data_IF_928526669667
#
_entry.id   IF_928526669667
#
_cell.length_a   1.000
_cell.length_b   1.000
_cell.length_c   1.000
_cell.angle_alpha   90.00
_cell.angle_beta   90.00
_cell.angle_gamma   90.00
#
_symmetry.space_group_name_H-M   'P 1'
#
loop_
_entity.id
_entity.type
_entity.pdbx_description
1 polymer ?
#
# COMPACT_ATOMS: atom_id res chain seq x y z
N UNK A 1 38.32 -20.80 -19.57
CA UNK A 1 37.08 -21.59 -19.12
C UNK A 1 35.66 -21.39 -19.30
N UNK A 2 35.37 -22.29 -19.98
CA UNK A 2 33.90 -22.44 -20.84
C UNK A 2 33.00 -21.85 -19.38
N UNK A 3 32.47 -21.24 -19.60
CA UNK A 3 31.08 -20.91 -18.79
C UNK A 3 29.73 -22.15 -19.46
N UNK A 4 29.41 -22.52 -18.67
CA UNK A 4 28.15 -23.84 -19.25
C UNK A 4 27.40 -22.89 -19.24
N UNK A 5 26.94 -22.97 -20.78
CA UNK A 5 25.63 -22.42 -21.84
C UNK A 5 24.60 -22.84 -20.64
N UNK A 6 23.79 -22.32 -20.25
CA UNK A 6 22.26 -21.85 -19.23
C UNK A 6 21.91 -23.01 -20.86
N UNK A 7 21.50 -24.24 -20.67
CA UNK A 7 20.51 -24.67 -21.41
C UNK A 7 18.98 -24.09 -21.35
N UNK A 8 18.59 -23.10 -22.66
CA UNK A 8 17.36 -22.92 -23.14
C UNK A 8 16.20 -23.81 -22.64
N UNK A 9 15.74 -23.37 -21.14
CA UNK A 9 14.77 -23.57 -20.60
C UNK A 9 13.88 -23.28 -21.40
N UNK A 10 12.90 -24.02 -21.95
CA UNK A 10 10.83 -22.89 -22.05
C UNK A 10 10.94 -23.08 -20.87
N UNK A 11 10.33 -21.55 -21.02
CA UNK A 11 9.86 -20.55 -20.22
C UNK A 11 8.47 -20.95 -20.67
N UNK A 12 7.11 -21.15 -19.57
CA UNK A 12 6.08 -21.24 -19.91
C UNK A 12 5.94 -19.90 -19.93
N UNK A 13 4.70 -19.22 -20.91
CA UNK A 13 4.56 -17.76 -21.16
C UNK A 13 3.50 -17.75 -20.08
N UNK A 14 3.19 -16.68 -19.63
CA UNK A 14 2.22 -16.07 -18.79
C UNK A 14 1.31 -15.95 -19.84
N UNK A 15 0.31 -16.82 -19.69
CA UNK A 15 -0.81 -17.03 -19.62
C UNK A 15 -2.29 -16.36 -19.33
N UNK A 16 -3.54 -15.80 -20.30
CA UNK A 16 -4.64 -15.63 -19.64
C UNK A 16 -5.49 -16.84 -18.90
N UNK A 17 -6.17 -16.16 -17.84
CA UNK A 17 -6.79 -17.49 -17.26
C UNK A 17 -7.83 -18.51 -17.91
N UNK A 18 -8.19 -19.92 -18.13
CA UNK A 18 -8.95 -20.41 -18.90
C UNK A 18 -10.56 -20.17 -18.49
N UNK A 19 -11.17 -19.73 -19.47
CA UNK A 19 -12.36 -19.15 -19.41
C UNK A 19 -13.25 -20.00 -18.57
N UNK A 20 -13.33 -21.26 -18.65
CA UNK A 20 -13.55 -22.38 -17.69
C UNK A 20 -13.51 -22.00 -16.17
N UNK A 21 -12.38 -21.54 -16.11
CA UNK A 21 -12.07 -21.31 -14.35
C UNK A 21 -13.02 -19.50 -14.17
N UNK A 22 -14.06 -19.72 -13.68
CA UNK A 22 -14.75 -18.62 -13.29
C UNK A 22 -14.97 -19.09 -11.73
N UNK A 23 -14.68 -19.94 -11.44
CA UNK A 23 -14.35 -19.93 -9.39
C UNK A 23 -13.47 -20.57 -9.40
N UNK A 24 -13.04 -20.30 -8.26
CA UNK A 24 -11.41 -20.93 -7.46
C UNK A 24 -11.11 -20.76 -5.96
N UNK A 25 -11.55 -21.70 -5.75
CA UNK A 25 -11.64 -21.75 -3.95
C UNK A 25 -12.79 -21.49 -3.50
N UNK A 26 -12.96 -19.69 -3.19
CA UNK A 26 -14.07 -18.78 -2.24
C UNK A 26 -14.34 -17.98 -3.22
N UNK A 27 -13.29 -18.11 -3.81
CA UNK A 27 -13.59 -16.37 -5.37
C UNK A 27 -14.17 -17.10 -6.26
N UNK A 28 -15.41 -15.59 -7.17
CA UNK A 28 -15.86 -16.45 -8.18
C UNK A 28 -15.54 -15.21 -9.26
N UNK A 29 -15.15 -15.12 -10.50
CA UNK A 29 -14.17 -14.44 -11.20
C UNK A 29 -15.50 -13.48 -11.52
N UNK A 30 -15.69 -12.16 -11.57
CA UNK A 30 -16.45 -11.15 -12.01
C UNK A 30 -16.52 -10.70 -13.45
N UNK A 31 -15.08 -10.68 -14.22
CA UNK A 31 -14.93 -10.20 -15.33
C UNK A 31 -13.50 -9.72 -15.49
N UNK A 32 -13.14 -9.64 -16.61
CA UNK A 32 -11.65 -9.41 -16.97
C UNK A 32 -12.02 -7.93 -17.50
N UNK A 33 -11.67 -7.19 -16.76
CA UNK A 33 -12.01 -5.16 -17.09
C UNK A 33 -10.47 -4.72 -16.74
N UNK A 34 -10.58 -4.38 -18.09
CA UNK A 34 -9.19 -2.97 -18.15
C UNK A 34 -9.24 -2.05 -17.07
N UNK A 35 -7.88 -1.78 -16.29
CA UNK A 35 -7.44 -1.13 -15.25
C UNK A 35 -8.04 0.55 -15.82
N UNK A 36 -8.97 0.84 -14.80
CA UNK A 36 -9.25 1.90 -15.38
C UNK A 36 -10.56 2.07 -16.27
N UNK A 37 -10.80 0.88 -16.70
CA UNK A 37 -12.18 1.25 -17.45
C UNK A 37 -13.33 1.36 -16.69
N UNK A 38 -14.78 1.95 -17.33
CA UNK A 38 -15.82 2.38 -16.48
C UNK A 38 -16.47 1.02 -16.00
N UNK A 39 -16.58 -0.09 -15.83
CA UNK A 39 -17.12 -0.90 -15.30
C UNK A 39 -16.09 -1.35 -14.26
N UNK A 40 -14.87 -0.94 -14.18
CA UNK A 40 -13.79 -1.53 -13.03
C UNK A 40 -14.07 -0.48 -12.06
N UNK A 41 -13.87 0.90 -12.23
CA UNK A 41 -14.04 1.59 -11.55
C UNK A 41 -15.68 1.79 -11.13
N UNK A 42 -16.57 1.23 -11.43
CA UNK A 42 -18.10 0.57 -10.97
C UNK A 42 -17.95 -0.27 -10.17
N UNK A 43 -17.34 -1.20 -10.29
CA UNK A 43 -17.19 -2.28 -9.42
C UNK A 43 -16.44 -1.97 -8.09
N UNK A 44 -14.91 -1.59 -8.09
CA UNK A 44 -14.03 -0.80 -7.35
C UNK A 44 -14.68 0.22 -6.20
N UNK A 45 -15.93 1.21 -6.97
CA UNK A 45 -16.59 2.37 -5.79
C UNK A 45 -17.94 1.36 -6.00
N UNK A 46 -18.30 0.47 -5.70
CA UNK A 46 -19.81 0.13 -5.29
C UNK A 46 -19.71 0.31 -3.89
N UNK A 47 -21.06 0.91 -3.37
CA UNK A 47 -21.29 1.20 -1.54
C UNK A 47 -20.76 0.23 -1.09
N UNK A 48 -19.76 -0.05 0.13
CA UNK A 48 -19.32 -0.65 0.53
C UNK A 48 -18.30 -2.11 0.03
N UNK A 49 -18.11 -1.97 -0.77
CA UNK A 49 -17.18 -2.64 -1.76
C UNK A 49 -15.28 -2.63 -0.91
N UNK A 50 -15.06 -3.59 -0.35
CA UNK A 50 -13.56 -3.16 -0.61
C UNK A 50 -12.36 -3.67 -1.26
N UNK A 51 -11.87 -3.41 -1.35
CA UNK A 51 -10.84 -4.37 -2.80
C UNK A 51 -9.48 -4.10 -2.09
N UNK A 52 -8.15 -5.09 -2.16
CA UNK A 52 -7.63 -5.40 -1.51
C UNK A 52 -6.00 -3.81 -1.42
N UNK A 53 -6.70 -2.68 -2.70
CA UNK A 53 -5.57 -1.29 -2.97
C UNK A 53 -5.74 -0.88 -1.38
N UNK A 54 -7.48 -0.98 -0.79
CA UNK A 54 -8.26 -0.37 -0.04
C UNK A 54 -7.73 -0.72 1.45
N UNK A 55 -7.07 -2.09 1.67
CA UNK A 55 -7.26 -2.70 2.73
C UNK A 55 -6.32 -1.73 3.81
N UNK A 56 -5.04 -1.54 3.21
CA UNK A 56 -4.06 -0.93 3.70
C UNK A 56 -4.48 0.38 4.55
N UNK A 57 -5.06 0.95 3.64
CA UNK A 57 -5.71 2.90 4.51
C UNK A 57 -6.78 2.18 5.09
N UNK A 58 -7.62 1.27 5.09
CA UNK A 58 -9.03 0.78 6.18
C UNK A 58 -8.45 0.42 7.41
N UNK A 59 -7.17 -0.36 7.43
CA UNK A 59 -6.44 -0.47 8.65
C UNK A 59 -5.18 0.30 9.52
N UNK A 60 -5.64 1.61 8.53
CA UNK A 60 -3.96 2.60 9.08
C UNK A 60 -2.92 2.24 8.70
N UNK A 61 -2.83 1.10 7.86
CA UNK A 61 -1.21 0.97 7.47
C UNK A 61 -0.90 1.49 6.23
N UNK A 62 -1.22 2.21 6.10
CA UNK A 62 -1.10 3.52 4.37
C UNK A 62 -0.71 4.52 4.83
N UNK A 63 0.62 4.65 4.35
CA UNK A 63 1.03 6.24 4.72
C UNK A 63 0.56 7.52 3.46
N UNK A 64 -0.40 6.40 2.38
CA UNK A 64 -0.76 8.22 1.52
C UNK A 64 -2.18 8.15 1.64
N UNK A 65 -3.40 7.43 2.00
CA UNK A 65 -4.37 7.86 2.40
C UNK A 65 -5.33 7.06 3.73
N UNK A 66 -5.98 7.69 4.09
CA UNK A 66 -6.69 7.35 5.86
C UNK A 66 -7.91 6.62 5.29
N UNK A 67 -8.74 5.82 6.29
CA UNK A 67 -9.53 5.13 5.87
C UNK A 67 -11.15 6.15 5.86
N UNK A 68 -10.81 7.85 6.49
CA UNK A 68 -11.83 8.65 6.25
C UNK A 68 -11.41 8.92 4.74
N UNK A 69 -10.85 9.19 4.42
CA UNK A 69 -10.23 9.69 2.48
C UNK A 69 -10.75 8.85 2.11
N UNK A 70 -10.67 6.80 2.41
CA UNK A 70 -11.36 6.06 1.27
C UNK A 70 -12.75 5.83 1.94
N UNK A 71 -13.25 6.24 2.54
CA UNK A 71 -14.72 6.34 2.93
C UNK A 71 -15.15 7.83 2.66
N UNK A 72 -14.72 8.77 2.03
CA UNK A 72 -14.95 10.10 1.38
C UNK A 72 -15.54 9.81 -0.15
N UNK A 73 -14.11 8.55 -0.19
CA UNK A 73 -14.50 9.10 -1.69
C UNK A 73 -15.30 7.45 -2.20
N UNK A 74 -15.78 6.31 -1.42
CA UNK A 74 -16.64 5.41 -2.29
C UNK A 74 -17.90 5.85 -1.36
N UNK A 75 -17.75 6.78 -0.79
CA UNK A 75 -19.29 7.17 -0.52
C UNK A 75 -19.43 9.07 -1.30
N UNK A 76 -18.99 9.22 -2.45
CA UNK A 76 -18.82 10.25 -3.37
C UNK A 76 -19.34 11.64 -2.85
N UNK A 77 -18.46 11.64 -1.48
CA UNK A 77 -18.40 12.96 -0.99
C UNK A 77 -17.10 13.77 -1.54
N UNK A 78 -16.27 13.46 -2.07
CA UNK A 78 -15.16 13.77 -2.76
C UNK A 78 -14.76 12.70 -3.76
N UNK A 79 -14.25 13.88 -4.97
CA UNK A 79 -13.76 13.19 -6.21
C UNK A 79 -12.56 11.83 -5.93
N UNK A 80 -12.92 10.88 -6.49
CA UNK A 80 -12.44 9.55 -6.46
C UNK A 80 -11.00 9.71 -7.32
N UNK A 81 -10.37 10.73 -7.76
CA UNK A 81 -9.53 11.22 -8.56
C UNK A 81 -8.36 11.17 -8.15
N UNK A 82 -7.41 10.08 -8.62
CA UNK A 82 -6.03 9.99 -8.48
C UNK A 82 -5.19 11.11 -9.95
N UNK A 83 -4.48 12.08 -8.79
CA UNK A 83 -3.82 13.08 -10.53
C UNK A 83 -2.30 11.71 -10.56
N UNK A 84 -2.37 11.10 -12.06
CA UNK A 84 -1.52 10.20 -12.36
C UNK A 84 0.16 10.85 -12.55
N UNK A 85 0.67 10.29 -11.58
CA UNK A 85 2.22 10.94 -11.46
C UNK A 85 2.61 9.69 -12.48
N UNK A 86 4.35 9.66 -12.48
CA UNK A 86 5.47 9.10 -13.11
C UNK A 86 5.05 7.69 -12.45
N UNK A 87 5.34 7.87 -11.38
CA UNK A 87 5.66 6.49 -10.50
C UNK A 87 3.97 5.58 -10.56
N UNK A 88 3.00 5.56 -10.65
CA UNK A 88 1.14 4.95 -11.00
C UNK A 88 1.95 4.61 -12.07
N UNK A 89 1.93 5.71 -13.44
CA UNK A 89 2.16 5.16 -15.23
C UNK A 89 3.08 3.64 -15.05
N UNK A 90 4.72 3.70 -14.31
CA UNK A 90 5.71 2.95 -14.61
C UNK A 90 4.89 1.76 -13.88
N UNK A 91 4.33 2.00 -12.52
CA UNK A 91 3.55 0.95 -12.10
C UNK A 91 2.74 -0.07 -12.74
N UNK A 92 1.99 0.33 -13.33
CA UNK A 92 1.02 -0.04 -14.31
C UNK A 92 1.39 -0.72 -15.10
N UNK A 93 2.49 0.58 -16.13
CA UNK A 93 3.02 -0.12 -17.75
C UNK A 93 4.06 -0.97 -17.09
N UNK A 94 4.66 -1.33 -15.93
CA UNK A 94 5.23 -2.85 -15.59
C UNK A 94 5.18 -4.19 -14.70
N UNK A 95 3.84 -3.92 -14.45
CA UNK A 95 2.75 -5.00 -14.14
C UNK A 95 3.72 -6.30 -15.02
N UNK A 96 2.88 -6.65 -16.23
CA UNK A 96 2.87 -7.42 -17.39
C UNK A 96 4.68 -7.66 -17.67
N UNK A 97 5.72 -7.06 -17.27
CA UNK A 97 6.78 -7.19 -17.46
C UNK A 97 7.60 -7.77 -16.85
N UNK A 98 7.36 -7.32 -15.01
CA UNK A 98 7.81 -8.13 -14.17
C UNK A 98 7.11 -9.50 -14.06
N UNK A 99 5.93 -9.50 -14.38
CA UNK A 99 5.01 -10.88 -14.34
C UNK A 99 5.90 -11.94 -15.17
N UNK A 100 6.16 -11.65 -16.41
CA UNK A 100 7.08 -12.31 -17.15
C UNK A 100 8.29 -12.34 -16.51
N UNK A 101 9.46 -11.59 -16.15
CA UNK A 101 10.27 -11.98 -15.55
C UNK A 101 10.09 -12.69 -14.78
N UNK A 102 9.17 -12.69 -13.50
CA UNK A 102 8.59 -14.17 -12.51
C UNK A 102 8.55 -15.26 -13.37
N UNK A 103 7.84 -15.47 -14.42
CA UNK A 103 7.68 -16.45 -15.34
C UNK A 103 8.87 -17.21 -15.84
N UNK A 104 9.73 -16.41 -16.57
CA UNK A 104 11.20 -16.80 -16.71
C UNK A 104 12.21 -17.28 -15.36
N UNK A 105 12.18 -16.80 -14.42
CA UNK A 105 12.53 -17.42 -13.17
C UNK A 105 12.00 -18.79 -12.78
N UNK A 106 10.70 -18.71 -13.16
CA UNK A 106 9.65 -20.40 -12.60
C UNK A 106 9.09 -21.19 -13.75
N UNK A 107 10.24 -21.42 -14.21
CA UNK A 107 9.74 -22.19 -15.86
C UNK A 107 9.01 -23.61 -15.07
N UNK A 108 8.66 -23.97 -13.83
CA UNK A 108 8.28 -24.83 -12.79
C UNK A 108 6.67 -24.46 -13.19
N UNK A 109 5.62 -23.43 -12.97
CA UNK A 109 5.01 -22.67 -12.77
C UNK A 109 4.37 -22.59 -14.00
N UNK A 110 2.86 -22.67 -13.99
CA UNK A 110 1.76 -22.07 -14.61
C UNK A 110 1.32 -20.54 -14.64
N UNK A 111 1.89 -19.74 -15.05
CA UNK A 111 1.11 -18.48 -14.57
C UNK A 111 -0.13 -18.18 -15.61
N UNK A 112 -1.10 -17.11 -15.21
CA UNK A 112 -1.78 -16.48 -15.32
C UNK A 112 -2.07 -14.99 -15.13
N UNK A 113 -2.58 -14.25 -16.25
CA UNK A 113 -3.07 -13.11 -15.86
C UNK A 113 -4.76 -13.35 -15.45
N UNK A 114 -5.21 -12.56 -14.37
CA UNK A 114 -6.48 -12.59 -14.39
C UNK A 114 -7.67 -11.45 -14.62
N UNK A 115 -8.72 -11.59 -14.27
CA UNK A 115 -9.57 -10.53 -13.71
C UNK A 115 -9.55 -9.75 -12.37
N UNK A 116 -11.03 -9.48 -12.56
CA UNK A 116 -11.89 -8.74 -11.02
C UNK A 116 -12.56 -10.47 -10.34
N UNK A 117 -11.53 -10.45 -9.39
CA UNK A 117 -12.62 -11.15 -7.83
C UNK A 117 -13.55 -11.05 -7.09
N UNK A 118 -14.71 -11.51 -7.03
CA UNK A 118 -14.80 -11.69 -5.31
C UNK A 118 -15.27 -12.76 -4.59
N UNK A 119 -15.60 -12.42 -3.10
CA UNK A 119 -15.65 -13.53 -2.16
C UNK A 119 -16.91 -14.42 -2.75
N UNK A 120 -16.91 -15.37 -3.03
CA UNK A 120 -18.52 -16.46 -3.27
C UNK A 120 -19.69 -15.82 -1.83
N UNK A 121 -19.41 -15.43 -1.00
CA UNK A 121 -20.21 -15.58 0.10
C UNK A 121 -20.32 -14.25 0.64
N UNK A 122 -19.41 -13.51 0.68
CA UNK A 122 -18.86 -11.79 0.82
C UNK A 122 -18.71 -11.03 -0.27
N UNK A 123 -19.52 -11.51 -1.33
CA UNK A 123 -19.05 -10.74 -3.19
C UNK A 123 -18.79 -8.78 -2.89
N UNK A 124 -18.90 -8.33 -1.44
CA UNK A 124 -18.75 -6.99 -1.15
C UNK A 124 -16.42 -6.84 -0.97
N UNK A 125 -16.24 -8.17 -1.29
CA UNK A 125 -14.56 -8.45 -0.68
C UNK A 125 -14.47 -8.50 -2.20
N UNK A 126 -13.98 -7.83 -2.47
CA UNK A 126 -13.17 -7.88 -3.97
C UNK A 126 -11.47 -8.11 -4.21
N UNK A 127 -11.44 -8.61 -5.08
CA UNK A 127 -9.14 -9.22 -5.29
C UNK A 127 -8.91 -8.79 -7.41
N UNK A 128 -8.18 -8.12 -7.15
CA UNK A 128 -7.60 -7.39 -8.57
C UNK A 128 -6.10 -7.86 -8.63
N UNK A 129 -6.05 -9.17 -8.84
CA UNK A 129 -4.93 -9.91 -8.75
C UNK A 129 -4.08 -9.42 -9.83
N UNK A 130 -2.28 -9.22 -10.00
CA UNK A 130 -1.37 -9.07 -10.93
C UNK A 130 -1.16 -10.82 -12.07
N UNK A 131 -1.53 -11.31 -10.79
CA UNK A 131 -1.51 -12.47 -11.23
C UNK A 131 -1.74 -14.05 -10.51
N UNK A 132 -2.56 -15.41 -10.95
CA UNK A 132 -2.66 -16.90 -10.01
C UNK A 132 -1.19 -17.10 -11.10
N UNK A 133 -0.60 -18.70 -9.82
CA UNK A 133 0.14 -19.34 -10.33
C UNK A 133 -0.49 -20.64 -9.78
N UNK A 134 -0.10 -21.85 -10.98
CA UNK A 134 -0.59 -23.28 -10.45
C UNK A 134 0.97 -23.63 -10.40
N UNK A 135 1.14 -24.87 -9.37
CA UNK A 135 2.33 -25.67 -9.21
C UNK A 135 1.96 -27.08 -10.39
N UNK A 136 3.11 -27.49 -10.09
CA UNK A 136 3.13 -29.37 -10.61
C UNK A 136 2.02 -30.16 -10.13
N UNK A 137 1.70 -30.07 -8.95
CA UNK A 137 0.64 -30.60 -7.70
C UNK A 137 -0.57 -30.24 -8.15
N UNK A 138 -1.23 -29.11 -9.21
CA UNK A 138 -2.32 -28.71 -9.29
C UNK A 138 -2.71 -27.54 -7.88
N UNK A 139 -1.51 -27.07 -7.35
CA UNK A 139 -2.14 -26.29 -5.72
C UNK A 139 -2.02 -24.82 -6.66
N UNK A 140 -2.86 -23.87 -6.47
CA UNK A 140 -2.90 -22.54 -6.49
C UNK A 140 -2.21 -21.58 -5.64
N UNK A 141 -1.59 -20.48 -6.51
CA UNK A 141 -1.14 -19.68 -5.22
C UNK A 141 -1.45 -18.10 -6.01
N UNK A 142 -1.15 -17.20 -5.64
CA UNK A 142 -1.14 -15.83 -5.59
C UNK A 142 0.00 -15.33 -6.03
N UNK A 143 -0.01 -13.63 -6.99
CA UNK A 143 1.15 -13.04 -7.58
C UNK A 143 0.56 -11.74 -7.36
N UNK A 144 1.19 -11.02 -6.49
CA UNK A 144 1.27 -9.50 -6.45
C UNK A 144 2.58 -9.23 -6.85
N UNK A 145 2.68 -8.01 -7.65
CA UNK A 145 3.58 -7.31 -8.65
C UNK A 145 4.04 -6.02 -8.30
N UNK A 146 4.89 -5.36 -8.11
CA UNK A 146 5.11 -3.90 -7.60
C UNK A 146 6.38 -3.17 -7.72
N UNK A 147 6.06 -2.02 -8.71
CA UNK A 147 7.04 -1.42 -9.19
C UNK A 147 7.49 -0.43 -7.76
N UNK A 148 8.94 -0.12 -7.65
CA UNK A 148 9.19 0.29 -5.99
C UNK A 148 10.62 0.91 -6.63
N UNK A 149 10.35 2.25 -5.79
CA UNK A 149 11.67 3.07 -6.18
C UNK A 149 12.67 2.37 -4.97
N UNK A 150 12.31 1.77 -4.21
CA UNK A 150 13.40 1.99 -2.88
C UNK A 150 13.52 0.06 -2.51
N UNK A 151 14.69 -0.26 -2.77
CA UNK A 151 14.81 -1.64 -2.15
C UNK A 151 14.39 -2.00 -1.05
N UNK A 152 13.86 -3.28 -0.66
CA UNK A 152 13.02 -3.63 0.34
C UNK A 152 14.12 -4.88 0.60
N UNK A 153 14.66 -4.88 2.08
CA UNK A 153 14.62 -6.04 2.64
C UNK A 153 13.74 -7.05 3.21
N UNK A 154 11.98 -6.24 3.21
CA UNK A 154 11.34 -6.28 4.32
C UNK A 154 10.19 -6.30 3.38
N UNK A 155 9.06 -6.39 3.53
CA UNK A 155 7.70 -6.88 3.02
C UNK A 155 7.06 -5.38 3.53
N UNK A 156 6.83 -4.56 2.65
CA UNK A 156 6.31 -3.44 3.51
C UNK A 156 4.67 -3.94 4.36
N UNK A 157 4.45 -3.09 5.10
CA UNK A 157 3.20 -3.78 5.87
C UNK A 157 1.76 -3.44 5.08
N UNK A 158 2.03 -2.60 4.56
CA UNK A 158 0.66 -1.89 3.47
C UNK A 158 0.41 -3.55 2.26
N UNK A 159 1.67 -3.71 1.90
CA UNK A 159 1.43 -4.91 0.52
C UNK A 159 1.46 -6.20 1.56
N UNK A 160 1.81 -6.30 2.38
CA UNK A 160 1.51 -7.93 2.99
C UNK A 160 -0.13 -7.65 3.50
N UNK A 161 -0.24 -6.67 3.86
CA UNK A 161 -2.03 -6.35 3.70
C UNK A 161 -2.67 -6.68 3.16
N UNK A 162 -2.06 -6.24 1.65
CA UNK A 162 -3.18 -6.31 0.39
C UNK A 162 -2.87 -7.88 0.12
N UNK A 163 -1.89 -8.47 0.20
CA UNK A 163 -1.70 -10.24 -0.25
C UNK A 163 -2.18 -10.67 0.18
N UNK A 164 -2.49 -10.52 2.26
CA UNK A 164 -3.12 -11.14 2.83
C UNK A 164 -4.93 -11.01 2.62
N UNK A 165 -5.32 -9.94 2.65
CA UNK A 165 -6.55 -9.65 1.76
C UNK A 165 -6.86 -10.55 0.88
N UNK A 166 -6.52 -10.50 -0.48
CA UNK A 166 -6.30 -12.11 -1.62
C UNK A 166 -6.49 -13.09 -0.68
N UNK A 167 -5.62 -13.27 0.16
CA UNK A 167 -5.89 -14.84 0.50
C UNK A 167 -7.09 -14.94 1.19
N UNK A 168 -7.06 -14.12 1.71
CA UNK A 168 -8.57 -14.39 2.90
C UNK A 168 -9.86 -14.29 1.88
N UNK A 169 -9.72 -13.46 0.48
CA UNK A 169 -11.06 -13.52 -0.12
C UNK A 169 -11.34 -14.73 -1.08
N UNK A 170 -9.81 -15.16 -1.54
CA UNK A 170 -9.63 -16.54 -2.30
C UNK A 170 -9.80 -17.46 -1.01
N UNK A 171 -9.31 -18.30 -0.44
CA UNK A 171 -9.65 -18.74 0.49
C UNK A 171 -7.70 -19.56 0.09
N UNK A 172 -7.36 -18.69 -0.53
CA UNK A 172 -5.89 -19.32 -0.73
C UNK A 172 -4.59 -19.08 0.24
N UNK A 173 -3.51 -20.04 0.35
CA UNK A 173 -2.54 -20.57 1.86
C UNK A 173 -1.59 -19.55 1.06
N UNK A 174 -1.04 -19.69 -0.01
CA UNK A 174 -0.29 -19.47 -1.17
C UNK A 174 0.11 -18.11 -2.00
N UNK A 175 1.09 -16.95 -1.86
CA UNK A 175 1.19 -15.75 -2.63
C UNK A 175 2.66 -15.83 -2.55
N UNK A 176 3.23 -14.96 -3.71
CA UNK A 176 4.36 -14.64 -3.97
C UNK A 176 3.87 -12.52 -3.92
N UNK A 177 4.82 -12.22 -3.42
CA UNK A 177 5.12 -10.82 -3.77
C UNK A 177 6.22 -10.50 -4.64
N UNK A 178 6.32 -10.09 -6.05
CA UNK A 178 7.42 -9.80 -6.77
C UNK A 178 7.52 -8.54 -6.87
N UNK A 179 8.90 -7.52 -6.72
CA UNK A 179 9.00 -6.17 -6.80
C UNK A 179 10.61 -6.08 -7.65
N UNK A 180 10.30 -5.46 -8.77
CA UNK A 180 11.15 -4.43 -9.25
C UNK A 180 11.59 -3.13 -8.61
N UNK A 181 12.70 -3.11 -8.31
CA UNK A 181 13.19 -1.52 -7.52
C UNK A 181 14.60 -0.99 -8.53
N UNK A 182 14.28 -0.51 -9.53
CA UNK A 182 15.28 -0.09 -10.72
C UNK A 182 15.93 -1.40 -11.05
N UNK A 183 17.12 -1.79 -11.15
CA UNK A 183 17.28 -3.13 -11.44
C UNK A 183 17.27 -4.30 -10.91
N UNK A 184 16.65 -4.02 -9.56
CA UNK A 184 17.25 -5.39 -8.39
C UNK A 184 15.88 -6.01 -7.98
N UNK A 185 15.50 -6.84 -8.76
CA UNK A 185 14.35 -7.55 -8.40
C UNK A 185 14.55 -8.63 -7.25
N UNK A 186 13.30 -8.92 -6.67
CA UNK A 186 12.70 -8.75 -5.24
C UNK A 186 11.89 -10.11 -5.29
N UNK A 187 11.77 -10.93 -4.58
CA UNK A 187 11.01 -12.01 -4.59
C UNK A 187 10.28 -12.48 -3.40
N UNK A 188 9.29 -12.94 -2.48
CA UNK A 188 8.99 -12.56 -1.04
C UNK A 188 7.59 -13.50 -1.17
N UNK A 189 8.17 -14.76 -0.17
CA UNK A 189 6.82 -15.51 -0.05
C UNK A 189 6.13 -15.15 0.73
N UNK A 190 4.92 -14.98 0.95
CA UNK A 190 3.94 -14.21 1.96
C UNK A 190 3.20 -15.22 2.46
N UNK A 191 3.61 -15.37 3.95
CA UNK A 191 2.68 -16.45 5.41
C UNK A 191 1.56 -16.10 5.38
N UNK A 192 0.66 -16.98 5.35
CA UNK A 192 -0.76 -16.62 5.88
C UNK A 192 -0.40 -16.18 7.51
N UNK A 193 -1.16 -15.19 7.81
CA UNK A 193 -1.52 -15.34 9.72
C UNK A 193 -2.70 -15.38 9.50
N UNK A 194 -3.51 -16.48 10.37
CA UNK A 194 -4.83 -16.20 10.71
C UNK A 194 -5.32 -15.09 11.39
N UNK A 195 -4.29 -14.66 12.51
CA UNK A 195 -4.56 -13.37 13.05
C UNK A 195 -4.87 -11.85 12.55
N UNK A 196 -3.72 -12.14 11.74
CA UNK A 196 -3.17 -10.48 10.89
C UNK A 196 -4.74 -10.83 9.53
N UNK A 197 -4.70 -11.66 9.26
CA UNK A 197 -5.90 -11.28 8.32
C UNK A 197 -7.30 -11.47 8.90
N UNK A 198 -7.69 -12.19 10.29
CA UNK A 198 -8.69 -11.58 10.49
C UNK A 198 -8.84 -10.41 11.19
N UNK A 199 -7.79 -9.57 11.31
CA UNK A 199 -7.78 -8.19 12.09
C UNK A 199 -8.23 -7.63 10.71
N UNK A 200 -7.61 -7.73 9.56
CA UNK A 200 -8.04 -7.09 8.41
C UNK A 200 -9.21 -7.21 8.11
N UNK A 201 -9.95 -8.02 7.89
CA UNK A 201 -11.07 -8.47 7.72
C UNK A 201 -12.33 -7.90 8.69
N UNK A 202 -11.90 -7.84 9.82
CA UNK A 202 -12.87 -6.98 10.65
C UNK A 202 -12.90 -5.33 10.40
N UNK A 203 -12.09 -4.76 10.07
CA UNK A 203 -11.70 -3.42 9.69
C UNK A 203 -12.06 -3.14 8.75
N UNK A 204 -12.15 -4.23 7.43
CA UNK A 204 -12.67 -3.96 6.50
C UNK A 204 -14.66 -3.97 6.70
N UNK A 205 -14.72 -5.09 7.75
CA UNK A 205 -16.58 -4.99 7.97
C UNK A 205 -16.77 -3.77 8.69
N UNK A 206 -16.22 -3.28 9.34
CA UNK A 206 -16.18 -1.55 10.27
C UNK A 206 -16.38 -1.06 9.04
N UNK A 207 -15.40 -0.86 8.36
CA UNK A 207 -15.40 0.22 7.25
C UNK A 207 -16.39 -0.10 6.00
N UNK A 208 -16.79 -1.09 6.02
CA UNK A 208 -18.19 -1.55 4.71
C UNK A 208 -19.66 -0.83 5.50
N UNK A 209 -19.80 -0.89 7.01
CA UNK A 209 -20.56 -0.55 7.38
C UNK A 209 -20.99 0.75 7.15
N UNK A 210 -19.51 1.72 7.92
CA UNK A 210 -19.65 3.40 8.16
C UNK A 210 -20.12 3.97 6.29
N UNK A 211 -19.04 3.16 5.39
CA UNK A 211 -20.42 3.30 3.62
C UNK A 211 -21.36 3.23 3.67
N UNK A 212 -21.87 2.20 4.37
CA UNK A 212 -23.61 1.76 4.07
C UNK A 212 -24.24 3.18 4.95
N UNK A 213 -23.91 3.20 6.37
CA UNK A 213 -24.48 4.05 7.25
C UNK A 213 -23.94 5.20 6.81
N UNK A 214 -23.55 5.83 6.05
CA UNK A 214 -23.04 7.10 5.24
C UNK A 214 -22.55 7.84 6.48
N UNK A 215 -21.90 6.86 7.72
CA UNK A 215 -20.92 7.24 9.15
C UNK A 215 -19.78 7.44 8.91
N UNK A 216 -19.01 8.66 9.12
CA UNK A 216 -17.68 8.35 8.96
C UNK A 216 -16.83 7.91 10.31
N UNK A 217 -15.65 7.03 9.37
CA UNK A 217 -14.81 6.54 10.32
C UNK A 217 -14.63 6.94 11.55
N UNK A 218 -13.42 6.37 12.01
CA UNK A 218 -12.76 7.22 13.39
C UNK A 218 -11.55 7.63 13.08
N UNK A 219 -11.05 8.89 13.83
CA UNK A 219 -10.27 9.74 13.46
C UNK A 219 -8.82 9.07 13.74
N UNK A 220 -7.51 9.19 12.62
CA UNK A 220 -6.46 8.63 12.80
C UNK A 220 -5.54 9.95 13.10
N UNK A 221 -5.62 11.11 12.82
CA UNK A 221 -4.70 11.96 13.08
C UNK A 221 -3.35 12.23 12.00
N UNK A 222 -3.86 11.65 10.72
CA UNK A 222 -3.21 11.41 9.46
C UNK A 222 -3.27 12.88 8.43
N UNK A 223 -2.54 13.19 8.05
CA UNK A 223 -2.72 14.43 7.13
C UNK A 223 -3.44 14.24 6.07
N UNK A 224 -3.84 12.87 5.10
CA UNK A 224 -4.89 12.77 4.13
C UNK A 224 -6.28 13.04 4.40
N UNK A 225 -6.38 12.87 6.48
CA UNK A 225 -7.75 12.76 6.69
C UNK A 225 -8.05 14.42 6.98
N UNK A 226 -7.20 15.15 7.18
CA UNK A 226 -7.27 16.66 7.31
C UNK A 226 -7.13 17.26 6.27
N UNK A 227 -7.19 16.33 5.04
CA UNK A 227 -6.95 17.25 3.73
C UNK A 227 -8.30 16.92 3.12
N UNK A 228 -8.64 15.94 3.74
CA UNK A 228 -10.62 15.45 3.41
C UNK A 228 -10.86 16.21 4.07
N UNK A 229 -10.81 16.61 5.70
CA UNK A 229 -12.08 16.75 6.08
C UNK A 229 -12.14 18.59 5.50
N UNK A 230 -10.77 19.40 5.04
CA UNK A 230 -10.68 20.67 4.23
C UNK A 230 -11.83 20.84 3.12
N UNK A 231 -12.04 19.52 2.25
CA UNK A 231 -12.28 19.31 0.84
C UNK A 231 -13.85 19.46 1.07
N UNK A 232 -14.21 18.56 2.74
CA UNK A 232 -15.39 18.23 2.87
C UNK A 232 -16.22 19.55 3.41
N UNK A 233 -14.97 20.75 3.90
CA UNK A 233 -15.62 21.81 4.45
C UNK A 233 -15.23 22.77 3.47
N UNK A 234 -15.32 23.36 1.91
CA UNK A 234 -14.54 24.51 1.50
C UNK A 234 -15.11 25.68 1.57
N UNK A 235 -16.31 25.75 2.16
CA UNK A 235 -16.83 27.24 2.21
C UNK A 235 -16.44 27.58 3.92
N UNK A 236 -15.98 28.63 4.11
CA UNK A 236 -15.98 29.79 5.19
C UNK A 236 -17.01 30.64 5.47
N UNK A 237 -18.23 30.21 6.28
CA UNK A 237 -19.33 31.24 6.56
C UNK A 237 -18.97 32.40 7.66
N UNK A 238 -19.35 33.04 7.87
CA UNK A 238 -19.31 34.57 8.70
C UNK A 238 -20.23 33.39 9.78
N UNK A 239 -19.94 33.50 11.26
CA UNK A 239 -20.58 33.03 12.40
C UNK A 239 -18.92 32.60 13.35
N UNK A 240 -19.67 32.27 14.30
CA UNK A 240 -18.95 31.80 15.72
C UNK A 240 -19.61 30.48 15.86
N UNK A 241 -18.90 29.63 16.56
CA UNK A 241 -19.42 28.80 17.34
C UNK A 241 -18.42 28.29 17.98
N UNK A 242 -18.99 27.40 19.42
CA UNK A 242 -18.22 27.03 20.16
C UNK A 242 -17.58 25.97 20.90
N UNK A 243 -16.57 25.76 20.38
CA UNK A 243 -15.33 24.50 20.01
C UNK A 243 -15.45 24.00 21.65
N UNK A 244 -15.72 24.15 22.96
CA UNK A 244 -15.53 24.05 23.99
C UNK A 244 -14.13 23.11 24.20
N UNK A 245 -14.09 22.18 25.33
CA UNK A 245 -13.16 21.73 24.99
C UNK A 245 -12.11 21.30 24.32
N UNK A 246 -12.19 20.98 22.53
CA UNK A 246 -11.62 20.58 21.61
C UNK A 246 -11.28 21.46 21.17
N UNK A 247 -11.71 22.98 21.47
CA UNK A 247 -10.85 24.16 21.22
C UNK A 247 -9.64 24.20 22.49
N UNK A 248 -10.01 23.88 23.42
CA UNK A 248 -8.72 23.55 24.78
C UNK A 248 -7.24 22.79 24.10
N UNK A 249 -7.96 21.36 24.31
CA UNK A 249 -6.88 20.39 23.79
C UNK A 249 -6.26 21.10 22.54
N UNK A 250 -6.88 21.26 21.20
CA UNK A 250 -5.98 22.37 19.75
C UNK A 250 -5.09 23.01 20.27
N UNK A 251 -5.38 24.14 21.18
CA UNK A 251 -4.41 25.02 21.79
C UNK A 251 -3.29 24.33 22.54
N UNK A 252 -3.62 23.44 23.49
CA UNK A 252 -2.44 22.87 24.02
C UNK A 252 -1.77 21.81 23.28
N UNK A 253 -2.11 21.33 22.49
CA UNK A 253 -1.35 20.28 21.41
C UNK A 253 -0.43 21.59 20.50
N UNK A 254 -1.06 22.73 20.06
CA UNK A 254 -0.24 23.90 19.56
C UNK A 254 1.17 24.29 20.44
N UNK A 255 1.07 24.52 21.60
CA UNK A 255 2.22 25.18 22.73
C UNK A 255 2.96 23.87 22.74
N UNK A 256 2.61 22.79 22.88
CA UNK A 256 3.43 21.81 23.04
C UNK A 256 4.17 20.90 22.11
N UNK A 257 3.78 21.36 20.51
CA UNK A 257 4.15 21.50 19.32
C UNK A 257 5.39 22.62 19.26
N UNK A 258 4.85 24.12 19.68
CA UNK A 258 5.96 25.11 19.62
C UNK A 258 6.88 24.48 20.39
N UNK A 259 6.78 23.87 21.95
CA UNK A 259 8.44 23.57 22.19
C UNK A 259 8.66 22.66 22.05
N UNK A 260 8.30 21.84 21.29
CA UNK A 260 9.26 20.83 20.98
C UNK A 260 9.96 21.23 20.02
N UNK A 261 9.58 22.07 19.22
CA UNK A 261 10.38 22.33 17.86
C UNK A 261 11.13 23.77 18.62
N UNK A 262 11.16 24.41 19.28
CA UNK A 262 12.48 25.11 20.24
C UNK A 262 13.55 24.30 20.79
N UNK A 263 12.93 22.84 21.39
CA UNK A 263 13.74 22.11 22.26
C UNK A 263 14.69 21.56 21.05
N UNK A 264 13.68 20.79 20.13
CA UNK A 264 14.69 20.85 18.40
C UNK A 264 15.64 21.19 17.90
N UNK A 265 15.75 22.45 17.51
CA UNK A 265 16.11 23.17 17.36
C UNK A 265 17.42 23.49 18.22
N UNK A 266 17.55 24.03 19.59
CA UNK A 266 18.25 23.76 20.87
C UNK A 266 19.19 22.74 20.29
N UNK A 267 18.56 21.52 20.47
CA UNK A 267 19.37 19.89 20.25
C UNK A 267 20.44 20.03 19.02
N UNK A 268 19.59 20.55 17.92
CA UNK A 268 20.35 20.60 16.33
C UNK A 268 21.60 21.53 16.76
N UNK A 269 20.86 22.58 17.34
CA UNK A 269 22.63 23.68 17.54
C UNK A 269 23.80 22.82 18.16
N UNK A 270 23.33 22.37 19.28
CA UNK A 270 24.30 21.79 19.68
C UNK A 270 25.02 20.62 19.81
N UNK A 271 24.02 19.61 18.61
CA UNK A 271 24.71 18.53 17.74
C UNK A 271 25.65 18.81 16.80
N UNK A 272 25.24 19.90 15.92
CA UNK A 272 25.98 20.33 15.11
C UNK A 272 27.25 21.18 15.42
N UNK A 273 27.28 21.72 16.86
CA UNK A 273 28.37 22.13 17.11
C UNK A 273 29.66 21.19 17.94
N UNK A 274 28.73 19.96 18.53
CA UNK A 274 29.73 18.75 19.37
C UNK A 274 30.06 18.13 17.96
N UNK A 275 29.81 18.08 17.00
CA UNK A 275 30.12 17.39 15.38
C UNK A 275 31.05 18.26 14.99
N UNK A 276 31.97 19.00 15.25
CA UNK A 276 33.15 19.95 14.97
C UNK A 276 33.49 19.82 13.38
N UNK A 277 32.17 19.81 12.38
CA UNK A 277 32.48 19.44 11.21
C UNK A 277 32.85 18.61 10.44
N UNK A 278 32.99 17.26 11.54
CA UNK A 278 32.25 15.86 11.32
C UNK A 278 31.36 15.34 10.60
N UNK A 279 31.57 14.53 9.23
CA UNK A 279 30.31 14.10 8.72
C UNK A 279 29.73 13.02 9.65
N UNK A 280 30.00 12.68 10.73
CA UNK A 280 29.37 11.73 11.06
C UNK A 280 29.22 11.35 12.93
N UNK A 281 28.41 11.90 13.35
CA UNK A 281 27.76 11.46 14.86
C UNK A 281 27.70 10.10 15.31
N UNK A 282 28.14 9.42 16.40
CA UNK A 282 27.62 8.43 16.97
C UNK A 282 26.92 8.34 18.00
N UNK A 283 25.76 7.57 17.98
CA UNK A 283 25.11 7.49 19.43
C UNK A 283 24.80 6.17 20.33
N UNK A 284 25.83 5.84 21.05
CA UNK A 284 26.18 4.36 21.53
C UNK A 284 26.50 3.64 21.05
N UNK A 285 26.86 3.50 19.57
CA UNK A 285 27.40 2.84 18.71
C UNK A 285 26.11 2.12 18.06
N UNK A 286 24.92 2.56 17.90
CA UNK A 286 23.59 1.92 17.49
C UNK A 286 23.07 2.86 16.23
N UNK A 287 23.21 4.27 16.69
CA UNK A 287 22.29 5.24 15.69
C UNK A 287 23.82 6.19 15.37
N UNK A 288 23.53 6.83 14.37
CA UNK A 288 24.23 7.83 13.73
C UNK A 288 23.89 8.76 12.48
N UNK A 289 23.90 9.73 12.69
CA UNK A 289 24.13 11.16 12.75
C UNK A 289 25.17 11.58 11.66
N UNK A 290 24.31 12.11 10.80
CA UNK A 290 25.27 12.53 9.44
C UNK A 290 25.19 13.98 9.14
N UNK A 291 25.86 14.98 9.07
CA UNK A 291 26.59 16.39 8.43
C UNK A 291 26.04 15.87 7.13
N UNK A 292 25.56 16.93 6.59
CA UNK A 292 25.03 16.85 4.77
C UNK A 292 24.60 18.05 4.59
N UNK A 293 25.09 18.93 3.38
CA UNK A 293 25.17 19.74 2.56
C UNK A 293 24.27 19.92 1.29
N UNK A 294 23.82 20.61 0.81
CA UNK A 294 23.11 20.66 -0.87
C UNK A 294 24.37 21.53 -0.71
N UNK A 295 24.62 21.18 -1.94
CA UNK A 295 25.59 22.43 -3.20
C UNK A 295 25.92 23.86 -2.61
N UNK A 296 26.74 24.72 -1.69
CA UNK A 296 26.83 25.89 -1.48
C UNK A 296 25.96 25.76 -0.50
N UNK A 297 25.13 25.20 -0.07
CA UNK A 297 24.49 25.40 1.19
C UNK A 297 25.08 24.83 2.71
N UNK A 298 24.32 25.93 3.63
CA UNK A 298 24.47 25.38 4.78
C UNK A 298 24.65 24.14 5.66
N UNK A 299 25.34 23.46 6.18
CA UNK A 299 25.36 22.02 6.70
C UNK A 299 24.11 21.80 7.56
N UNK A 300 23.50 20.69 7.09
CA UNK A 300 21.88 20.39 8.40
C UNK A 300 22.06 18.59 8.80
N UNK A 301 22.06 18.69 9.69
CA UNK A 301 21.30 17.23 10.15
C UNK A 301 20.46 16.43 9.25
N UNK A 302 21.26 15.10 9.00
CA UNK A 302 20.56 14.22 8.88
C UNK A 302 20.42 12.94 9.83
N UNK A 303 19.27 12.47 9.79
CA UNK A 303 19.26 11.09 11.07
C UNK A 303 18.74 10.04 10.37
N UNK A 304 19.19 8.86 10.23
CA UNK A 304 18.54 7.70 9.50
C UNK A 304 17.16 7.26 10.49
N UNK A 305 15.88 7.03 10.01
CA UNK A 305 15.20 6.79 10.87
C UNK A 305 15.82 5.31 11.52
N UNK A 306 15.82 4.94 12.66
CA UNK A 306 16.40 3.35 13.03
C UNK A 306 15.13 2.04 12.26
N UNK A 307 16.28 1.40 11.73
CA UNK A 307 15.54 0.11 11.49
C UNK A 307 14.79 -0.32 12.44
#
# INVERSE_FOLDING_TARGET
VDCPTRKERETLPVSKLPTEINELQDAVLLGDFANGSPEWHSLRNEPGAVGGSDIAAIAGLSTWESAITKWAKKTGQIPDEVEPNMSLKLGTKLESPILELFADEHPELEIYETGTWANKTYNWARANLDGLYKDADGNWGIIEVKFSRDYWTQVPQSYRAQVLWYMKVFGIRRAKLVALAGSSYMEFDIEWDEFEANTLWDSALRFRQACLDLKMPDWDGSNSTLETIRALSPNIEDGEVDLDELGVHYFNAVNDAEKANKLLTDLKARVIKAMEGKKRGIIYGEHSLSLRSRAGGAPYLHHEKGK
#
